data_IF_136976564035
#
_entry.id   IF_136976564035
#
_cell.length_a   1.000
_cell.length_b   1.000
_cell.length_c   1.000
_cell.angle_alpha   90.00
_cell.angle_beta   90.00
_cell.angle_gamma   90.00
#
_symmetry.space_group_name_H-M   'P 1'
#
loop_
_entity.id
_entity.type
_entity.pdbx_description
1 polymer ?
#
# COMPACT_ATOMS: atom_id res chain seq x y z
N UNK A 1 14.98 10.89 -33.22
CA UNK A 1 14.98 10.97 -32.24
C UNK A 1 13.67 10.32 -31.63
N UNK A 2 14.42 9.63 -30.24
CA UNK A 2 13.45 9.00 -29.70
C UNK A 2 12.25 9.66 -28.60
N UNK A 3 11.54 9.56 -28.80
CA UNK A 3 10.13 10.46 -28.24
C UNK A 3 9.52 9.29 -26.95
N UNK A 4 10.28 8.98 -25.88
CA UNK A 4 9.42 8.13 -24.89
C UNK A 4 8.45 9.14 -23.87
N UNK A 5 7.11 8.65 -24.44
CA UNK A 5 5.78 8.75 -23.94
C UNK A 5 5.54 8.48 -22.81
N UNK A 6 6.12 8.53 -21.19
CA UNK A 6 5.49 8.05 -20.08
C UNK A 6 4.55 8.99 -19.48
N UNK A 7 3.17 8.62 -19.53
CA UNK A 7 2.03 9.16 -19.40
C UNK A 7 1.98 7.86 -17.86
N UNK A 8 1.01 8.46 -16.79
CA UNK A 8 0.65 7.28 -15.70
C UNK A 8 -0.76 8.33 -15.09
N UNK A 9 -1.88 7.60 -15.21
CA UNK A 9 -2.97 7.62 -14.80
C UNK A 9 -3.06 7.02 -13.68
N UNK A 10 -3.08 7.74 -12.56
CA UNK A 10 -3.22 6.71 -11.01
C UNK A 10 -4.39 7.07 -10.25
N UNK A 11 -5.18 6.20 -9.59
CA UNK A 11 -5.92 6.13 -9.09
C UNK A 11 -5.37 5.91 -7.46
N UNK A 12 -5.47 6.46 -6.36
CA UNK A 12 -5.26 5.84 -4.95
C UNK A 12 -6.09 5.68 -4.06
N UNK A 13 -6.83 4.64 -3.16
CA UNK A 13 -7.16 5.20 -1.90
C UNK A 13 -6.48 4.47 -0.99
N UNK A 14 -7.06 5.24 0.39
CA UNK A 14 -6.75 4.74 1.92
C UNK A 14 -7.34 4.85 2.54
N UNK A 15 -7.80 3.87 3.36
CA UNK A 15 -8.99 3.90 4.48
C UNK A 15 -8.21 3.25 5.81
N UNK A 16 -8.43 4.40 6.45
CA UNK A 16 -7.95 3.64 8.09
C UNK A 16 -9.44 3.82 8.98
N UNK A 17 -9.60 2.50 9.97
CA UNK A 17 -10.85 2.44 10.14
C UNK A 17 -10.68 1.74 11.73
N UNK A 18 -11.04 2.40 12.83
CA UNK A 18 -11.20 1.96 13.93
C UNK A 18 -11.77 0.92 14.28
N UNK A 19 -11.20 -0.01 15.24
CA UNK A 19 -11.28 -1.84 15.19
C UNK A 19 -11.98 -1.38 16.27
N UNK A 20 -12.19 -0.28 17.29
CA UNK A 20 -12.60 -0.56 18.93
C UNK A 20 -11.80 -1.50 20.12
N UNK A 21 -10.60 -2.00 19.43
CA UNK A 21 -9.74 -2.75 20.04
C UNK A 21 -8.41 -2.04 20.60
N UNK A 22 -7.70 -2.17 21.63
CA UNK A 22 -6.87 -1.43 22.15
C UNK A 22 -6.03 -2.74 22.49
N UNK A 23 -4.37 -2.24 22.41
CA UNK A 23 -3.29 -2.96 22.58
C UNK A 23 -2.25 -1.84 22.74
N UNK A 24 -0.84 -2.62 23.57
CA UNK A 24 0.34 -1.29 23.11
C UNK A 24 -0.19 -0.46 23.89
N UNK A 25 -1.41 0.39 24.97
CA UNK A 25 -1.68 0.91 25.24
C UNK A 25 -2.03 2.13 24.12
N UNK A 26 -2.81 1.80 23.08
CA UNK A 26 -3.51 2.48 22.20
C UNK A 26 -4.51 1.65 21.23
N UNK A 27 -5.41 2.54 20.34
CA UNK A 27 -6.10 2.14 19.41
C UNK A 27 -5.62 1.66 18.21
N UNK A 28 -5.68 0.23 18.00
CA UNK A 28 -5.96 -0.58 16.46
C UNK A 28 -6.68 -0.25 15.43
N UNK A 29 -6.16 0.04 14.67
CA UNK A 29 -7.16 0.50 13.24
C UNK A 29 -6.21 -0.41 12.42
N UNK A 30 -7.19 -0.64 11.52
CA UNK A 30 -7.43 -1.41 10.02
C UNK A 30 -6.95 -0.01 9.12
N UNK A 31 -6.68 -1.09 7.99
CA UNK A 31 -5.82 -0.24 6.84
C UNK A 31 -6.36 -0.99 6.08
N UNK A 32 -7.26 -0.08 4.86
CA UNK A 32 -7.49 -0.64 3.38
C UNK A 32 -7.24 0.23 2.68
N UNK A 33 -6.39 -0.74 1.64
CA UNK A 33 -5.43 -0.11 0.44
C UNK A 33 -6.20 -0.17 -1.30
N UNK A 34 -6.55 0.81 -2.05
CA UNK A 34 -6.62 0.31 -3.38
C UNK A 34 -5.73 1.19 -4.43
N UNK A 35 -5.06 0.94 -5.16
CA UNK A 35 -4.60 1.19 -6.47
C UNK A 35 -4.58 0.66 -7.57
N UNK A 36 -4.86 1.54 -8.35
CA UNK A 36 -5.15 1.33 -10.60
C UNK A 36 -4.40 2.37 -10.93
N UNK A 37 -3.64 1.94 -11.26
CA UNK A 37 -2.99 2.70 -12.67
C UNK A 37 -3.07 2.19 -14.01
N UNK A 38 -3.19 3.21 -14.76
CA UNK A 38 -3.11 2.96 -16.21
C UNK A 38 -1.75 3.99 -17.13
N UNK A 39 -0.98 2.86 -17.76
CA UNK A 39 0.28 2.71 -17.90
C UNK A 39 0.21 2.70 -19.49
N UNK A 40 0.01 3.96 -20.51
CA UNK A 40 -0.13 3.76 -21.79
C UNK A 40 1.30 4.05 -22.14
N UNK A 41 1.86 3.25 -23.42
CA UNK A 41 3.01 3.91 -24.24
C UNK A 41 3.98 2.97 -23.61
N UNK A 42 5.32 3.33 -23.66
CA UNK A 42 6.36 2.66 -23.21
C UNK A 42 6.79 1.56 -22.06
N UNK A 43 6.11 2.44 -21.19
CA UNK A 43 5.88 1.86 -19.92
C UNK A 43 5.26 1.04 -19.36
N UNK A 44 4.06 0.52 -20.12
CA UNK A 44 3.64 -0.29 -20.36
C UNK A 44 4.05 -1.86 -21.27
N UNK A 45 5.13 -1.61 -22.23
CA UNK A 45 5.68 -2.29 -22.57
C UNK A 45 6.84 -2.78 -22.08
N UNK A 46 7.43 -2.37 -20.74
CA UNK A 46 8.40 -3.02 -20.06
C UNK A 46 7.76 -3.62 -19.16
N UNK A 47 6.37 -3.57 -18.18
CA UNK A 47 6.03 -4.17 -17.40
C UNK A 47 5.51 -4.86 -18.52
N UNK A 48 4.80 -5.25 -19.30
CA UNK A 48 3.84 -6.26 -20.35
C UNK A 48 2.57 -5.99 -19.46
N UNK A 49 1.86 -4.87 -19.44
CA UNK A 49 0.92 -4.59 -18.52
C UNK A 49 0.43 -2.63 -18.72
N UNK A 50 -0.78 -2.97 -19.91
CA UNK A 50 -1.35 -1.48 -19.68
C UNK A 50 -2.31 -1.01 -18.45
N UNK A 51 -2.23 -1.78 -17.95
CA UNK A 51 -3.08 -1.21 -16.28
C UNK A 51 -2.58 -2.41 -15.02
N UNK A 52 -2.77 -2.22 -14.12
CA UNK A 52 -2.18 -2.68 -13.04
C UNK A 52 -2.94 -1.95 -11.99
N UNK A 53 -3.96 -2.85 -10.82
CA UNK A 53 -4.73 -2.67 -9.66
C UNK A 53 -4.00 -3.31 -8.70
N UNK A 54 -4.08 -3.03 -7.22
CA UNK A 54 -3.39 -3.29 -6.26
C UNK A 54 -4.54 -3.20 -5.30
N UNK A 55 -4.96 -3.85 -3.99
CA UNK A 55 -5.66 -4.27 -2.95
C UNK A 55 -4.99 -4.61 -2.08
N UNK A 56 -4.47 -3.66 -0.94
CA UNK A 56 -4.37 -4.36 0.64
C UNK A 56 -4.61 -3.89 1.51
N UNK A 57 -4.78 -4.74 2.37
CA UNK A 57 -5.32 -4.60 3.91
C UNK A 57 -4.28 -5.35 4.88
N UNK A 58 -4.24 -4.35 5.64
CA UNK A 58 -3.50 -4.51 7.09
C UNK A 58 -3.85 -3.59 8.33
N UNK A 59 -3.49 -4.14 9.49
CA UNK A 59 -3.14 -3.33 11.21
C UNK A 59 -2.23 -2.19 10.88
N UNK A 60 -2.86 -1.10 11.89
CA UNK A 60 -1.87 -0.26 12.58
C UNK A 60 -1.84 -0.37 14.20
N UNK A 61 -0.74 -0.40 14.78
CA UNK A 61 -1.31 -0.40 15.76
C UNK A 61 0.00 0.65 17.04
N UNK A 62 -0.19 1.14 17.92
CA UNK A 62 -0.03 2.62 18.35
C UNK A 62 0.98 2.09 19.89
N UNK A 63 2.39 2.11 19.48
CA UNK A 63 3.02 1.78 20.48
C UNK A 63 3.75 2.77 21.15
N UNK A 64 3.24 4.13 21.26
CA UNK A 64 3.68 4.86 21.98
C UNK A 64 4.38 5.05 23.55
N UNK A 65 3.08 4.25 24.13
CA UNK A 65 2.67 3.75 25.57
C UNK A 65 3.85 2.53 25.55
N UNK A 66 4.24 2.16 24.99
CA UNK A 66 4.84 0.55 25.52
C UNK A 66 6.53 0.91 25.74
N UNK A 67 7.17 2.09 25.91
CA UNK A 67 8.39 2.24 26.09
C UNK A 67 9.45 1.95 25.20
N UNK A 68 9.17 1.71 24.06
CA UNK A 68 10.09 1.77 22.89
C UNK A 68 10.73 2.73 22.66
N UNK A 69 11.52 3.15 22.79
CA UNK A 69 12.07 4.42 23.23
C UNK A 69 12.11 5.56 21.70
N UNK A 70 11.80 5.18 20.59
CA UNK A 70 12.09 5.78 19.13
C UNK A 70 10.38 5.68 17.77
N UNK A 71 9.73 4.73 18.52
CA UNK A 71 8.22 3.79 17.68
C UNK A 71 7.22 4.55 18.16
N UNK A 72 6.64 5.43 17.47
CA UNK A 72 5.01 5.68 17.77
C UNK A 72 3.88 4.40 17.20
N UNK A 73 4.76 4.06 15.81
CA UNK A 73 3.19 3.47 15.73
C UNK A 73 4.06 2.37 14.66
N UNK A 74 3.29 1.29 14.69
CA UNK A 74 3.71 -0.13 13.62
C UNK A 74 2.89 -0.75 13.13
N UNK A 75 2.85 -0.63 11.24
CA UNK A 75 2.36 -1.14 10.22
C UNK A 75 2.45 -2.37 9.56
N UNK A 76 1.63 -3.47 9.81
CA UNK A 76 1.85 -4.23 9.02
C UNK A 76 0.38 -4.32 7.86
N UNK A 77 0.86 -4.26 6.40
CA UNK A 77 -0.15 -4.62 4.96
C UNK A 77 0.14 -5.85 4.52
N UNK A 78 -0.50 -6.23 3.73
CA UNK A 78 -0.69 -7.08 2.76
C UNK A 78 -1.32 -6.77 1.74
N UNK A 79 -0.61 -7.24 0.50
CA UNK A 79 -0.97 -6.60 -0.35
C UNK A 79 -1.12 -7.37 -1.84
N UNK A 80 -2.44 -7.41 -2.61
CA UNK A 80 -1.91 -8.19 -4.11
C UNK A 80 -2.41 -7.06 -4.98
N UNK A 81 -1.62 -7.47 -6.29
CA UNK A 81 -1.12 -7.00 -7.35
C UNK A 81 -1.82 -7.91 -8.25
N UNK A 82 -2.39 -7.31 -9.31
CA UNK A 82 -2.86 -7.89 -10.68
C UNK A 82 -2.85 -6.96 -12.16
N UNK A 83 -2.32 -7.60 -12.74
CA UNK A 83 -2.04 -7.15 -14.69
C UNK A 83 -2.65 -7.73 -14.79
N UNK A 84 -2.76 -7.44 -16.69
CA UNK A 84 -2.81 -8.48 -17.92
C UNK A 84 -1.70 -9.67 -17.79
N UNK A 85 -0.46 -9.62 -17.55
CA UNK A 85 0.32 -10.76 -16.92
C UNK A 85 1.17 -11.10 -16.24
N UNK A 86 0.66 -9.73 -15.13
CA UNK A 86 1.29 -9.87 -13.35
C UNK A 86 0.47 -10.22 -12.56
N UNK A 87 0.80 -11.10 -11.48
CA UNK A 87 0.01 -11.30 -10.31
C UNK A 87 1.14 -12.01 -9.32
N UNK A 88 0.92 -10.82 -8.41
CA UNK A 88 1.83 -10.19 -7.23
C UNK A 88 1.21 -10.38 -6.10
N UNK A 89 2.15 -11.07 -5.06
CA UNK A 89 1.88 -10.64 -3.34
C UNK A 89 3.06 -10.08 -2.63
N UNK A 90 2.74 -9.17 -1.95
CA UNK A 90 3.33 -7.86 -1.12
C UNK A 90 3.32 -8.23 0.77
N UNK A 91 4.05 -8.18 1.35
CA UNK A 91 4.24 -7.85 2.76
C UNK A 91 4.65 -6.55 3.03
N UNK A 92 4.57 -5.91 3.51
CA UNK A 92 4.66 -4.46 4.38
C UNK A 92 4.92 -4.12 5.44
N UNK A 93 5.70 -4.38 6.19
CA UNK A 93 5.84 -3.67 7.51
C UNK A 93 6.31 -2.03 7.49
N UNK A 94 5.94 -1.45 8.56
CA UNK A 94 6.37 -0.03 8.37
C UNK A 94 6.21 0.63 9.95
N UNK A 95 6.89 1.55 10.45
CA UNK A 95 7.36 1.93 11.56
C UNK A 95 7.54 3.24 11.14
N UNK A 96 6.91 4.30 12.53
CA UNK A 96 6.68 5.19 12.63
C UNK A 96 7.78 5.99 14.09
N UNK A 97 8.22 6.91 13.79
CA UNK A 97 9.29 7.81 14.98
C UNK A 97 8.89 9.23 15.42
#
# INVERSE_FOLDING_TARGET
MASAEAETLALWSRLRMPTGVEAFGGPIRTVAEFSASWLPGDQGTVLRTDWLAQAGYGIEFDVAQTGIPVVTKGRLVFRYTIGEHLTGYGLGFAVSF
#
